data_IF_681702034905
#
_entry.id   IF_681702034905
#
_cell.length_a   1.000
_cell.length_b   1.000
_cell.length_c   1.000
_cell.angle_alpha   90.00
_cell.angle_beta   90.00
_cell.angle_gamma   90.00
#
_symmetry.space_group_name_H-M   'P 1'
#
loop_
_entity.id
_entity.type
_entity.pdbx_description
1 polymer ?
#
# COMPACT_ATOMS: atom_id res chain seq x y z
N UNK A 1 -14.77 13.62 25.80
CA UNK A 1 -13.95 12.10 25.41
C UNK A 1 -14.32 11.82 23.85
N UNK A 2 -14.58 12.67 23.47
CA UNK A 2 -15.31 11.68 21.48
C UNK A 2 -13.80 12.57 20.67
N UNK A 3 -12.72 12.87 21.12
CA UNK A 3 -12.10 13.51 20.23
C UNK A 3 -10.52 12.25 19.79
N UNK A 4 -10.74 11.70 20.70
CA UNK A 4 -9.54 10.35 20.61
C UNK A 4 -9.53 9.06 19.80
N UNK A 5 -10.92 8.40 19.68
CA UNK A 5 -11.39 7.17 19.14
C UNK A 5 -10.88 7.53 17.76
N UNK A 6 -11.09 8.62 17.12
CA UNK A 6 -11.16 8.78 15.76
C UNK A 6 -9.44 8.91 15.30
N UNK A 7 -8.90 9.21 15.88
CA UNK A 7 -7.07 8.98 15.48
C UNK A 7 -6.46 7.12 15.54
N UNK A 8 -7.21 6.51 16.84
CA UNK A 8 -6.61 5.43 16.72
C UNK A 8 -7.93 4.49 15.54
N UNK A 9 -8.83 4.65 15.46
CA UNK A 9 -9.56 4.27 14.59
C UNK A 9 -9.07 4.55 13.15
N UNK A 10 -8.71 5.61 12.41
CA UNK A 10 -7.85 5.97 11.46
C UNK A 10 -6.51 5.11 10.66
N UNK A 11 -6.21 4.37 11.52
CA UNK A 11 -4.70 4.22 11.15
C UNK A 11 -5.24 2.75 10.19
N UNK A 12 -6.30 1.82 11.13
CA UNK A 12 -6.66 0.50 10.33
C UNK A 12 -7.59 0.68 8.98
N UNK A 13 -8.35 1.96 9.30
CA UNK A 13 -8.81 2.48 7.94
C UNK A 13 -7.59 2.66 6.80
N UNK A 14 -6.56 3.08 6.72
CA UNK A 14 -5.75 3.43 5.75
C UNK A 14 -5.49 2.11 5.34
N UNK A 15 -5.11 1.08 6.05
CA UNK A 15 -4.53 -0.11 5.85
C UNK A 15 -5.63 -0.78 4.71
N UNK A 16 -6.64 -0.23 4.67
CA UNK A 16 -7.92 -0.90 3.79
C UNK A 16 -7.80 -0.15 2.35
N UNK A 17 -7.49 0.69 2.29
CA UNK A 17 -7.05 1.19 1.20
C UNK A 17 -5.75 0.52 0.60
N UNK A 18 -4.89 0.35 1.24
CA UNK A 18 -3.41 -0.30 0.61
C UNK A 18 -4.01 -1.69 0.28
N UNK A 19 -5.15 -2.47 0.88
CA UNK A 19 -5.14 -3.69 0.09
C UNK A 19 -6.11 -3.85 -0.98
N UNK A 20 -6.95 -2.49 -1.33
CA UNK A 20 -8.20 -2.77 -2.82
C UNK A 20 -6.66 -2.49 -3.39
N UNK A 21 -6.15 -1.03 -3.39
CA UNK A 21 -5.21 -1.07 -4.25
C UNK A 21 -4.30 -2.28 -4.84
N UNK A 22 -3.58 -2.78 -3.57
CA UNK A 22 -3.12 -4.24 -3.95
C UNK A 22 -3.94 -5.26 -5.05
N UNK A 23 -5.27 -5.43 -4.66
CA UNK A 23 -6.33 -6.20 -5.30
C UNK A 23 -6.62 -5.55 -6.54
N UNK A 24 -6.61 -4.47 -6.92
CA UNK A 24 -6.95 -3.91 -8.05
C UNK A 24 -5.91 -3.95 -8.99
N UNK A 25 -4.60 -3.94 -8.37
CA UNK A 25 -3.11 -4.02 -8.78
C UNK A 25 -2.41 -5.77 -9.59
N UNK A 26 -2.97 -7.07 -8.23
CA UNK A 26 -3.20 -8.34 -8.36
C UNK A 26 -3.99 -9.11 -9.35
N UNK A 27 -5.16 -8.22 -9.45
CA UNK A 27 -5.92 -9.15 -10.66
C UNK A 27 -5.96 -8.46 -11.65
N UNK A 28 -5.23 -7.49 -11.95
CA UNK A 28 -4.48 -6.93 -13.45
C UNK A 28 -3.80 -7.08 -13.31
N UNK A 29 -2.70 -8.38 -12.55
CA UNK A 29 -1.06 -8.87 -12.76
C UNK A 29 -0.25 -7.86 -12.86
N UNK A 30 -0.11 -6.76 -12.15
CA UNK A 30 0.26 -5.55 -12.26
C UNK A 30 1.85 -5.75 -11.51
N UNK A 31 1.36 -6.63 -10.14
CA UNK A 31 2.26 -6.89 -9.16
C UNK A 31 2.79 -8.14 -9.23
N UNK A 32 3.70 -9.03 -8.25
CA UNK A 32 3.86 -10.24 -8.29
C UNK A 32 3.28 -10.55 -6.75
N UNK A 33 1.87 -10.87 -6.81
CA UNK A 33 1.21 -11.17 -5.22
C UNK A 33 1.87 -11.94 -4.24
N UNK A 34 2.73 -11.99 -3.40
CA UNK A 34 3.01 -13.09 -2.39
C UNK A 34 1.98 -12.84 -1.42
N UNK A 35 1.32 -14.34 -1.46
CA UNK A 35 -0.11 -14.53 -0.61
C UNK A 35 0.06 -14.64 1.14
N UNK A 36 1.40 -15.30 1.40
CA UNK A 36 1.82 -15.49 2.96
C UNK A 36 1.99 -13.99 3.61
N UNK A 37 3.30 -13.23 3.17
CA UNK A 37 3.08 -12.14 3.34
C UNK A 37 2.48 -11.23 3.47
N UNK A 38 1.58 -11.15 2.55
CA UNK A 38 -0.12 -10.28 2.93
C UNK A 38 -0.52 -10.51 3.89
N UNK A 39 -1.08 -11.96 4.15
CA UNK A 39 -1.75 -12.57 5.03
C UNK A 39 -1.07 -12.44 6.53
N UNK A 40 0.44 -12.44 6.57
CA UNK A 40 1.04 -12.11 7.71
C UNK A 40 0.80 -10.94 7.96
N UNK A 41 0.90 -9.67 6.78
CA UNK A 41 0.47 -8.20 7.25
C UNK A 41 -1.01 -7.98 7.82
N UNK A 42 -1.68 -8.80 7.18
CA UNK A 42 -3.75 -8.58 7.79
C UNK A 42 -3.40 -9.34 8.91
N UNK A 43 -2.83 -10.31 9.13
CA UNK A 43 -3.32 -10.57 10.55
C UNK A 43 -2.82 -9.91 11.72
N UNK A 44 -1.36 -9.15 11.33
CA UNK A 44 -0.72 -8.25 12.19
C UNK A 44 -1.51 -6.92 12.49
N UNK A 45 -2.41 -6.46 11.48
CA UNK A 45 -3.04 -5.34 11.36
C UNK A 45 -4.43 -5.72 12.26
N UNK A 46 -4.91 -6.79 11.75
CA UNK A 46 -6.23 -7.65 12.86
C UNK A 46 -6.35 -7.90 14.34
N UNK A 47 -5.04 -7.84 14.47
CA UNK A 47 -5.15 -8.34 16.06
C UNK A 47 -5.27 -7.37 17.22
N UNK A 48 -6.17 -7.79 17.84
CA UNK A 48 -7.01 -6.45 19.03
C UNK A 48 -5.87 -6.38 19.94
N UNK A 49 -5.38 -5.30 20.17
CA UNK A 49 -4.20 -4.95 21.21
C UNK A 49 -4.99 -3.44 22.10
N UNK A 50 -4.45 -3.85 23.17
CA UNK A 50 -5.64 -2.91 24.43
C UNK A 50 -4.70 -2.00 24.84
N UNK A 51 -3.44 -1.41 24.59
CA UNK A 51 -2.74 -1.16 25.14
C UNK A 51 -2.15 0.00 23.72
N UNK A 52 -2.24 1.57 24.34
CA UNK A 52 -1.90 2.48 22.85
C UNK A 52 -0.49 2.33 22.33
N UNK A 53 0.32 1.80 23.29
CA UNK A 53 2.05 1.71 22.78
C UNK A 53 1.93 0.67 21.96
N UNK A 54 1.24 -0.60 22.04
CA UNK A 54 1.05 -1.57 21.09
C UNK A 54 0.50 -1.06 19.75
N UNK A 55 -0.46 -0.50 19.77
CA UNK A 55 -0.88 0.03 18.61
C UNK A 55 0.44 0.98 17.49
N UNK A 56 1.32 1.85 18.09
CA UNK A 56 2.10 2.42 17.70
C UNK A 56 3.14 1.51 17.11
N UNK A 57 3.73 0.23 18.14
CA UNK A 57 4.95 -0.59 17.41
C UNK A 57 4.52 -1.38 16.58
N UNK A 58 2.75 -1.70 16.36
CA UNK A 58 1.92 -2.38 15.43
C UNK A 58 2.31 -1.42 14.05
N UNK A 59 1.83 -0.11 14.03
CA UNK A 59 1.87 0.79 12.85
C UNK A 59 3.81 0.93 12.73
N UNK A 60 4.56 1.05 13.58
CA UNK A 60 6.38 1.05 13.12
C UNK A 60 6.68 -0.07 12.60
N UNK A 61 5.86 -1.45 13.05
CA UNK A 61 6.22 -2.46 11.66
C UNK A 61 5.56 -2.98 10.76
N UNK A 62 4.29 -2.31 10.85
CA UNK A 62 3.38 -2.66 9.44
C UNK A 62 3.90 -1.44 8.65
N UNK A 63 4.42 -0.32 9.10
CA UNK A 63 4.25 0.70 6.91
C UNK A 63 5.65 0.40 6.34
N UNK A 64 6.50 0.01 7.33
CA UNK A 64 7.92 -0.57 6.79
C UNK A 64 7.92 -1.54 5.94
N UNK A 65 7.08 -2.79 6.83
CA UNK A 65 6.68 -4.14 5.88
C UNK A 65 5.63 -3.80 4.85
N UNK A 66 4.70 -2.74 4.78
CA UNK A 66 3.90 -2.80 3.50
C UNK A 66 4.53 -2.17 2.52
N UNK A 67 5.60 -1.24 2.46
CA UNK A 67 6.30 -0.47 2.05
C UNK A 67 7.19 -1.76 1.15
N UNK A 68 8.02 -2.22 1.94
CA UNK A 68 8.81 -3.58 1.70
C UNK A 68 8.56 -4.16 0.40
N UNK A 69 7.22 -4.62 1.38
CA UNK A 69 6.24 -5.57 0.65
C UNK A 69 5.78 -4.78 -0.69
N UNK A 70 5.20 -3.91 -1.13
CA UNK A 70 4.35 -3.10 -2.22
C UNK A 70 6.07 -2.96 -3.11
N UNK A 71 6.88 -2.95 -2.55
CA UNK A 71 8.14 -2.99 -3.75
C UNK A 71 8.63 -4.21 -3.85
N UNK A 72 8.79 -5.02 -3.15
CA UNK A 72 8.68 -6.38 -3.33
C UNK A 72 8.42 -6.92 -4.67
N UNK A 73 6.98 -6.85 -4.53
CA UNK A 73 6.14 -7.83 -5.15
C UNK A 73 5.87 -6.37 -6.22
N UNK A 74 6.29 -5.11 -6.73
CA UNK A 74 6.41 -4.33 -7.59
C UNK A 74 7.59 -5.02 -8.76
N UNK A 75 7.06 -4.91 -10.45
CA UNK A 75 8.45 -4.99 -11.16
C UNK A 75 8.96 -4.30 -11.62
N UNK A 76 9.50 -3.34 -10.25
CA UNK A 76 10.54 -2.29 -10.29
C UNK A 76 12.04 -3.15 -10.60
N UNK A 77 13.11 -1.90 -10.94
CA UNK A 77 14.53 -2.41 -11.19
C UNK A 77 14.84 -2.25 -9.95
N UNK A 78 15.39 -3.19 -8.96
CA UNK A 78 16.34 -3.42 -7.73
C UNK A 78 17.57 -1.96 -7.76
N UNK A 79 17.56 -1.38 -6.18
CA UNK A 79 18.35 -0.54 -5.92
C UNK A 79 19.68 -1.31 -6.80
N UNK A 80 20.68 -1.98 -6.68
CA UNK A 80 21.41 -2.39 -7.39
C UNK A 80 21.86 -2.06 -8.93
N UNK A 81 20.45 -1.96 -9.49
CA UNK A 81 20.75 -1.32 -10.93
C UNK A 81 20.92 -0.64 -11.17
N UNK A 82 20.06 0.87 -10.13
CA UNK A 82 20.19 2.49 -10.26
C UNK A 82 22.08 3.05 -10.10
N UNK A 83 22.80 1.69 -9.03
CA UNK A 83 23.99 1.80 -8.84
C UNK A 83 24.57 1.42 -9.93
N UNK A 84 24.10 0.33 -10.67
CA UNK A 84 25.08 -0.04 -11.55
C UNK A 84 25.32 1.04 -13.09
N UNK A 85 24.62 2.03 -13.22
CA UNK A 85 24.31 2.91 -14.03
C UNK A 85 24.65 3.96 -13.57
N UNK A 86 24.66 4.41 -12.51
CA UNK A 86 25.20 5.89 -11.59
C UNK A 86 26.37 6.34 -11.95
N UNK A 87 27.22 5.58 -13.07
CA UNK A 87 28.37 6.15 -13.17
C UNK A 87 28.44 6.62 -14.85
N UNK A 88 27.55 6.77 -15.12
CA UNK A 88 26.96 7.18 -16.89
C UNK A 88 26.15 8.15 -16.72
N UNK A 89 25.70 8.83 -15.82
CA UNK A 89 24.52 9.90 -15.67
C UNK A 89 24.98 10.93 -15.33
N UNK A 90 25.68 11.90 -16.28
CA UNK A 90 26.26 12.51 -16.09
C UNK A 90 25.42 14.28 -15.95
N UNK A 91 24.31 14.60 -15.58
CA UNK A 91 23.73 15.59 -15.53
C UNK A 91 22.41 15.61 -15.02
N UNK A 92 22.19 14.88 -13.33
CA UNK A 92 21.22 15.32 -12.75
C UNK A 92 20.31 16.58 -12.43
N UNK A 93 20.52 17.19 -13.15
CA UNK A 93 19.64 18.54 -12.98
C UNK A 93 17.97 18.00 -12.49
N UNK A 94 17.54 19.29 -11.65
CA UNK A 94 16.00 19.20 -11.45
C UNK A 94 14.86 18.86 -12.14
N UNK A 95 15.17 19.71 -13.54
CA UNK A 95 14.61 19.63 -14.73
C UNK A 95 14.35 18.23 -15.22
N UNK A 96 15.72 17.58 -14.90
CA UNK A 96 15.57 15.57 -15.57
C UNK A 96 14.82 15.15 -14.65
N UNK A 97 15.19 15.64 -13.49
CA UNK A 97 14.39 14.68 -12.30
C UNK A 97 12.74 14.76 -12.33
N UNK A 98 12.11 15.70 -12.42
CA UNK A 98 10.92 15.99 -12.87
C UNK A 98 10.53 15.33 -13.83
N UNK A 99 11.15 15.58 -15.12
CA UNK A 99 10.62 14.85 -16.49
C UNK A 99 10.39 13.33 -16.23
N UNK A 100 11.45 13.28 -15.74
CA UNK A 100 11.60 11.58 -15.36
C UNK A 100 10.50 11.09 -14.26
N UNK A 101 10.02 11.71 -13.33
CA UNK A 101 9.34 11.82 -12.52
C UNK A 101 7.75 11.81 -13.26
N UNK A 102 7.85 12.50 -13.28
CA UNK A 102 6.44 12.64 -14.71
C UNK A 102 6.19 11.65 -15.86
N UNK A 103 7.27 11.32 -16.19
CA UNK A 103 7.19 10.37 -17.77
C UNK A 103 6.78 8.98 -16.90
N UNK A 104 7.03 8.64 -15.63
CA UNK A 104 6.95 7.64 -14.74
C UNK A 104 5.42 7.44 -14.53
N UNK A 105 4.77 8.23 -14.71
CA UNK A 105 3.47 8.12 -13.71
C UNK A 105 2.59 7.97 -14.98
N UNK A 106 1.80 7.42 -14.69
CA UNK A 106 0.64 6.81 -15.81
C UNK A 106 -0.92 7.50 -15.11
N UNK A 107 -1.02 8.69 -15.74
CA UNK A 107 -1.74 9.45 -15.23
C UNK A 107 -3.92 8.56 -15.05
N UNK A 108 -4.02 7.41 -16.03
CA UNK A 108 -4.81 6.33 -15.43
C UNK A 108 -4.64 5.70 -13.99
N UNK A 109 -3.35 5.25 -13.99
CA UNK A 109 -3.50 4.52 -12.36
C UNK A 109 -3.97 5.74 -11.23
N UNK A 110 -2.78 7.29 -11.80
CA UNK A 110 -3.09 8.12 -10.63
C UNK A 110 -4.84 8.45 -10.36
N UNK A 111 -5.39 7.92 -11.30
CA UNK A 111 -7.05 8.30 -10.99
C UNK A 111 -7.66 7.22 -10.33
N UNK A 112 -7.25 6.21 -10.70
CA UNK A 112 -7.48 4.74 -10.14
C UNK A 112 -7.37 5.14 -9.09
N UNK A 113 -6.35 5.33 -8.42
CA UNK A 113 -6.01 5.97 -6.87
C UNK A 113 -6.92 6.95 -6.31
N UNK A 114 -6.75 7.80 -6.74
CA UNK A 114 -7.88 8.73 -6.47
C UNK A 114 -9.23 8.34 -6.16
N UNK A 115 -9.83 7.95 -7.24
CA UNK A 115 -10.95 7.26 -7.49
C UNK A 115 -11.20 6.31 -6.40
N UNK A 116 -10.70 5.51 -5.82
CA UNK A 116 -10.40 4.56 -4.56
C UNK A 116 -10.16 5.41 -3.76
N UNK A 117 -9.58 6.37 -3.19
CA UNK A 117 -9.75 7.37 -2.05
C UNK A 117 -10.60 8.13 -1.43
N UNK A 118 -11.17 8.73 -2.74
CA UNK A 118 -12.75 9.07 -2.65
C UNK A 118 -13.76 8.59 -3.00
N UNK A 119 -14.04 7.16 -3.20
CA UNK A 119 -14.82 6.32 -3.00
C UNK A 119 -14.89 5.65 -0.82
N UNK A 120 -13.56 5.46 -0.32
CA UNK A 120 -13.30 5.12 0.52
C UNK A 120 -13.15 6.13 1.53
N UNK A 121 -13.10 7.84 1.05
CA UNK A 121 -13.45 8.64 1.73
C UNK A 121 -15.01 8.55 2.40
N UNK A 122 -15.78 8.59 0.88
CA UNK A 122 -17.48 8.56 0.99
C UNK A 122 -18.22 7.56 1.47
N UNK A 123 -17.58 6.43 1.50
CA UNK A 123 -18.33 5.22 2.27
C UNK A 123 -17.86 4.90 3.11
N UNK A 124 -16.75 5.20 3.69
CA UNK A 124 -15.99 4.56 4.97
C UNK A 124 -17.22 4.65 6.64
N UNK A 125 -18.46 5.36 6.21
CA UNK A 125 -18.91 5.10 7.57
C UNK A 125 -20.39 4.29 7.58
N UNK A 126 -20.57 4.00 5.83
CA UNK A 126 -21.51 2.95 5.52
C UNK A 126 -20.82 1.56 5.39
N UNK A 127 -19.90 1.39 4.96
CA UNK A 127 -19.22 -0.20 4.27
C UNK A 127 -18.24 -0.12 5.51
N UNK A 128 -17.93 -1.61 6.07
CA UNK A 128 -16.53 -2.28 7.14
C UNK A 128 -15.67 -2.12 6.28
N UNK A 129 -15.13 -1.74 5.22
CA UNK A 129 -13.64 -2.31 4.37
C UNK A 129 -13.14 -3.27 5.03
N UNK A 130 -13.01 -3.47 6.23
CA UNK A 130 -11.90 -4.43 7.03
C UNK A 130 -12.07 -5.83 6.16
N UNK A 131 -13.64 -6.22 5.97
CA UNK A 131 -14.52 -7.14 5.34
C UNK A 131 -13.89 -7.41 4.55
N UNK A 132 -13.74 -6.17 2.84
CA UNK A 132 -13.61 -6.19 1.90
C UNK A 132 -11.82 -6.31 1.70
N UNK A 133 -11.34 -5.67 2.89
CA UNK A 133 -9.64 -5.95 2.51
C UNK A 133 -9.39 -7.64 3.07
N UNK A 134 -10.16 -8.25 3.46
CA UNK A 134 -10.01 -9.47 4.00
C UNK A 134 -10.23 -10.16 2.93
N UNK A 135 -11.65 -10.40 2.28
CA UNK A 135 -12.21 -10.82 1.06
C UNK A 135 -11.00 -10.77 0.11
N UNK A 136 -10.41 -9.40 -0.18
CA UNK A 136 -9.53 -9.10 -1.23
C UNK A 136 -8.28 -10.13 -1.29
N UNK A 137 -7.91 -9.97 -0.16
CA UNK A 137 -6.54 -10.75 -0.13
C UNK A 137 -6.99 -12.16 -0.23
N UNK A 138 -7.94 -12.88 0.32
CA UNK A 138 -8.01 -14.52 0.28
C UNK A 138 -8.37 -14.57 -1.49
N UNK A 139 -8.84 -13.69 -2.34
CA UNK A 139 -9.25 -13.83 -3.47
C UNK A 139 -7.78 -14.10 -4.33
N UNK A 140 -6.78 -13.64 -3.87
CA UNK A 140 -5.57 -13.58 -4.87
C UNK A 140 -4.43 -14.48 -4.32
N UNK A 141 -4.82 -14.74 -2.61
CA UNK A 141 -4.53 -16.31 -2.21
C UNK A 141 -4.81 -17.06 -3.10
N UNK A 142 -6.01 -17.07 -3.22
CA UNK A 142 -6.68 -18.48 -3.73
C UNK A 142 -6.66 -18.38 -5.43
N UNK A 143 -6.25 -17.22 -6.26
CA UNK A 143 -6.57 -17.64 -7.14
C UNK A 143 -5.24 -18.38 -8.09
N UNK A 144 -5.62 -18.95 -8.86
CA UNK A 144 -4.58 -19.90 -9.70
C UNK A 144 -3.67 -19.57 -10.44
#
# INVERSE_FOLDING_TARGET
>A
MRAQTYAALNALSWWNVYFILKFLLGVNQLIDFEPLYNLLLLCLLLLPLKYRLLHYLRQALAIPSGVILAYHESYQPGLSAFTANAAGVGDFDLGFVADFLLSALNFTYVGIVALVLLLFLLLQDYLRFTFLSCAAVLYLTLQP
#
